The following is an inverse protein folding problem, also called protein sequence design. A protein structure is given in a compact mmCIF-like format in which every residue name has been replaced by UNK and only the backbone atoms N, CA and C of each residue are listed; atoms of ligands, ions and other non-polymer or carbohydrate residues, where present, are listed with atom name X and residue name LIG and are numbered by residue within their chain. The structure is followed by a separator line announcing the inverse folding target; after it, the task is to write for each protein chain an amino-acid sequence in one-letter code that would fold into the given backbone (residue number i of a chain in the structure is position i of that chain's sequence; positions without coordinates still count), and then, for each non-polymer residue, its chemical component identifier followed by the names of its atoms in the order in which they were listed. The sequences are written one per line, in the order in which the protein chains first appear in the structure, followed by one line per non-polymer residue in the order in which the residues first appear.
data_IF_051377426362
#
_entry.id   IF_051377426362
#
_cell.length_a   1.000
_cell.length_b   1.000
_cell.length_c   1.000
_cell.angle_alpha   90.00
_cell.angle_beta   90.00
_cell.angle_gamma   90.00
#
_symmetry.space_group_name_H-M   'P 1'
#
loop_
_entity.id
_entity.type
_entity.pdbx_description
1 polymer ?
#
# COMPACT_ATOMS: atom_id res chain seq x y z
N UNK A 1 45.17 -31.82 -39.37
CA UNK A 1 44.28 -32.53 -38.37
C UNK A 1 43.02 -31.86 -39.28
N UNK A 2 42.12 -32.58 -39.58
CA UNK A 2 41.00 -33.57 -39.71
C UNK A 2 40.05 -33.97 -38.93
N UNK A 3 38.88 -33.52 -39.29
CA UNK A 3 37.76 -33.63 -38.45
C UNK A 3 37.35 -33.11 -37.85
N UNK A 4 36.10 -32.18 -38.07
CA UNK A 4 34.72 -32.43 -38.23
C UNK A 4 33.92 -31.99 -39.30
N UNK A 5 33.25 -33.14 -40.16
CA UNK A 5 32.34 -32.60 -41.27
C UNK A 5 30.52 -33.30 -40.37
N UNK A 6 29.47 -32.81 -40.84
CA UNK A 6 28.22 -32.73 -41.34
C UNK A 6 27.58 -33.55 -40.00
N UNK A 7 26.28 -32.58 -39.58
CA UNK A 7 24.97 -33.18 -39.82
C UNK A 7 24.12 -32.28 -39.80
N UNK A 8 23.57 -31.71 -41.07
CA UNK A 8 22.54 -30.61 -41.12
C UNK A 8 21.27 -31.88 -41.54
N UNK A 9 20.17 -32.00 -40.44
CA UNK A 9 19.28 -33.12 -41.05
C UNK A 9 17.98 -31.89 -40.27
N UNK A 10 16.77 -31.95 -41.15
CA UNK A 10 15.41 -31.32 -41.29
C UNK A 10 14.73 -30.36 -40.62
N UNK A 11 14.37 -29.34 -40.96
CA UNK A 11 13.59 -29.14 -40.95
C UNK A 11 11.85 -29.54 -40.66
N UNK A 12 11.40 -29.57 -39.54
CA UNK A 12 9.71 -29.53 -39.93
C UNK A 12 9.06 -28.38 -38.33
N UNK A 13 8.41 -27.69 -38.67
CA UNK A 13 7.34 -26.79 -37.77
C UNK A 13 6.32 -27.93 -37.35
N UNK A 14 6.40 -28.27 -36.13
CA UNK A 14 4.68 -28.95 -35.34
C UNK A 14 4.51 -27.63 -34.61
N UNK A 15 3.87 -26.73 -34.57
CA UNK A 15 2.66 -26.21 -34.58
C UNK A 15 1.48 -27.40 -33.52
N UNK A 16 1.62 -27.97 -32.68
CA UNK A 16 0.74 -28.27 -32.17
C UNK A 16 0.14 -27.24 -31.42
N UNK A 17 -1.39 -27.10 -32.10
CA UNK A 17 -2.05 -26.76 -31.76
C UNK A 17 -2.80 -27.80 -30.21
N UNK A 18 -2.14 -28.19 -28.96
CA UNK A 18 -2.70 -28.57 -27.96
C UNK A 18 -3.40 -27.78 -27.50
N UNK A 19 -4.90 -27.39 -27.13
CA UNK A 19 -5.83 -27.08 -26.38
C UNK A 19 -5.48 -28.24 -25.26
N UNK A 20 -4.73 -27.15 -24.20
CA UNK A 20 -4.66 -27.33 -22.93
C UNK A 20 -6.21 -27.23 -22.71
N UNK A 21 -6.74 -28.69 -22.45
CA UNK A 21 -7.79 -28.73 -22.24
C UNK A 21 -7.60 -28.85 -20.34
N UNK A 22 -7.88 -27.48 -19.70
CA UNK A 22 -8.04 -27.86 -18.36
C UNK A 22 -9.23 -28.07 -18.10
N UNK A 23 -9.37 -29.32 -17.67
CA UNK A 23 -10.70 -30.14 -16.89
C UNK A 23 -10.77 -29.27 -15.51
N UNK A 24 -11.73 -29.06 -15.58
CA UNK A 24 -12.44 -27.92 -14.24
C UNK A 24 -12.55 -29.06 -13.14
N UNK A 25 -11.91 -29.35 -12.20
CA UNK A 25 -12.44 -30.18 -10.92
C UNK A 25 -13.65 -30.27 -10.49
N UNK A 26 -14.52 -31.51 -10.12
CA UNK A 26 -15.67 -31.38 -9.92
C UNK A 26 -16.54 -30.32 -8.97
N UNK A 27 -15.47 -30.35 -8.19
CA UNK A 27 -15.99 -28.86 -6.93
C UNK A 27 -15.89 -27.49 -8.13
N UNK A 28 -15.16 -27.21 -8.73
CA UNK A 28 -15.43 -25.84 -9.71
C UNK A 28 -16.74 -26.21 -10.25
N UNK A 29 -17.30 -27.21 -10.99
CA UNK A 29 -18.64 -27.58 -11.93
C UNK A 29 -19.42 -27.62 -11.10
N UNK A 30 -19.36 -28.07 -9.66
CA UNK A 30 -20.37 -27.51 -8.50
C UNK A 30 -20.82 -26.24 -8.63
N UNK A 31 -19.32 -25.52 -8.45
CA UNK A 31 -19.20 -24.04 -8.21
C UNK A 31 -20.11 -23.24 -8.97
N UNK A 32 -19.14 -23.67 -10.34
CA UNK A 32 -20.43 -23.39 -11.33
C UNK A 32 -21.67 -23.51 -12.01
N UNK A 33 -22.33 -24.28 -11.43
CA UNK A 33 -23.75 -24.71 -11.00
C UNK A 33 -24.02 -23.95 -10.35
N UNK A 34 -23.55 -23.88 -8.98
CA UNK A 34 -24.01 -22.77 -8.05
C UNK A 34 -23.89 -21.56 -8.50
N UNK A 35 -23.40 -21.03 -9.40
CA UNK A 35 -23.05 -19.91 -9.75
C UNK A 35 -23.97 -19.32 -10.33
N UNK A 36 -24.02 -20.27 -11.43
CA UNK A 36 -25.15 -20.18 -12.46
C UNK A 36 -26.69 -19.80 -11.40
N UNK A 37 -26.74 -20.29 -10.78
CA UNK A 37 -27.95 -20.15 -9.49
C UNK A 37 -27.79 -18.68 -8.97
N UNK A 38 -26.34 -18.17 -8.75
CA UNK A 38 -26.21 -16.84 -7.84
C UNK A 38 -26.08 -15.54 -9.44
N UNK A 39 -25.97 -16.26 -10.86
CA UNK A 39 -25.51 -14.97 -11.66
C UNK A 39 -26.97 -14.28 -11.39
N UNK A 40 -26.63 -13.13 -11.00
CA UNK A 40 -27.73 -11.82 -11.75
C UNK A 40 -27.76 -12.41 -13.35
N UNK A 41 -28.58 -12.59 -13.03
CA UNK A 41 -29.25 -12.68 -14.90
C UNK A 41 -29.60 -10.80 -14.75
N UNK A 42 -28.99 -10.06 -14.78
CA UNK A 42 -29.37 -8.76 -16.34
C UNK A 42 -28.05 -8.32 -16.55
N UNK A 43 -28.20 -7.75 -17.27
CA UNK A 43 -27.40 -6.28 -18.53
C UNK A 43 -26.66 -5.23 -18.13
N UNK A 44 -26.56 -5.49 -16.79
CA UNK A 44 -25.95 -4.19 -15.93
C UNK A 44 -24.05 -4.64 -16.25
N UNK A 45 -23.61 -4.02 -17.13
CA UNK A 45 -21.84 -4.14 -17.01
C UNK A 45 -21.36 -4.19 -15.36
N UNK A 46 -21.02 -5.05 -14.82
CA UNK A 46 -20.76 -5.64 -13.32
C UNK A 46 -19.18 -4.43 -13.12
N UNK A 47 -19.82 -3.50 -12.72
CA UNK A 47 -19.24 -2.30 -12.16
C UNK A 47 -17.96 -2.94 -11.35
N UNK A 48 -16.88 -3.38 -12.42
CA UNK A 48 -15.76 -3.74 -11.43
C UNK A 48 -15.21 -2.91 -10.45
N UNK A 49 -14.80 -3.23 -9.36
CA UNK A 49 -14.27 -2.52 -8.57
C UNK A 49 -12.88 -1.96 -8.63
N UNK A 50 -13.26 -0.99 -8.97
CA UNK A 50 -11.56 0.47 -9.28
C UNK A 50 -11.65 1.39 -8.72
N UNK A 51 -11.06 1.61 -6.92
CA UNK A 51 -10.32 2.02 -6.22
C UNK A 51 -9.82 2.67 -5.94
N UNK A 52 -8.97 3.42 -5.65
CA UNK A 52 -8.14 3.77 -4.78
C UNK A 52 -7.89 3.65 -3.09
N UNK A 53 -8.91 2.78 -2.58
CA UNK A 53 -9.44 2.52 -1.55
C UNK A 53 -9.22 0.68 -1.67
N UNK A 54 -8.89 0.21 -0.09
CA UNK A 54 -8.80 -1.49 0.14
C UNK A 54 -9.90 -1.28 0.65
N UNK A 55 -10.77 -0.27 0.75
CA UNK A 55 -12.71 -0.91 1.26
C UNK A 55 -13.46 -0.83 0.59
N UNK A 56 -13.65 -1.91 0.38
CA UNK A 56 -15.43 -2.16 -0.27
C UNK A 56 -16.42 -2.15 0.75
N UNK A 57 -17.48 -0.94 0.59
CA UNK A 57 -18.83 -1.17 1.41
C UNK A 57 -19.82 -2.69 1.39
N UNK A 58 -20.00 -3.04 2.53
CA UNK A 58 -21.09 -4.02 2.49
C UNK A 58 -21.44 -4.59 1.25
N UNK A 59 -22.53 -3.65 0.99
CA UNK A 59 -23.80 -3.70 0.26
C UNK A 59 -22.95 -3.64 -1.47
N UNK A 60 -21.48 -3.31 -1.66
CA UNK A 60 -21.18 -3.48 -3.19
C UNK A 60 -20.09 -4.32 -3.23
N UNK A 61 -19.60 -5.26 -2.08
CA UNK A 61 -18.85 -6.79 -1.80
C UNK A 61 -18.97 -7.14 -3.47
N UNK A 62 -20.46 -7.61 -4.35
CA UNK A 62 -20.21 -8.30 -5.16
C UNK A 62 -19.42 -7.39 -7.00
N UNK A 63 -18.98 -6.43 -6.31
CA UNK A 63 -18.00 -5.63 -7.21
C UNK A 63 -16.63 -6.24 -6.94
N UNK A 64 -16.48 -6.97 -6.10
CA UNK A 64 -14.80 -7.76 -6.01
C UNK A 64 -15.43 -8.82 -6.80
N UNK A 65 -16.48 -9.70 -7.31
CA UNK A 65 -16.28 -10.49 -8.41
C UNK A 65 -15.14 -10.63 -9.33
N UNK A 66 -14.42 -11.63 -9.31
CA UNK A 66 -13.94 -11.58 -10.68
C UNK A 66 -12.72 -10.84 -10.51
N UNK A 67 -11.89 -10.14 -8.76
CA UNK A 67 -10.67 -9.77 -8.70
C UNK A 67 -10.15 -10.64 -7.40
N UNK A 68 -9.09 -10.37 -7.75
CA UNK A 68 -7.91 -11.28 -6.86
C UNK A 68 -7.73 -10.52 -5.80
N UNK A 69 -7.57 -10.75 -4.76
CA UNK A 69 -7.57 -10.92 -2.98
C UNK A 69 -6.36 -11.28 -2.70
N UNK A 70 -5.32 -10.58 -1.68
CA UNK A 70 -3.68 -11.13 -1.26
C UNK A 70 -3.95 -10.64 0.28
N UNK A 71 -4.26 -12.64 0.54
CA UNK A 71 -4.29 -12.46 2.00
C UNK A 71 -2.78 -11.78 3.13
N UNK A 72 -3.32 -10.47 3.75
CA UNK A 72 -2.15 -9.90 4.04
C UNK A 72 -1.13 -10.90 5.46
N UNK A 73 -0.08 -10.84 5.43
CA UNK A 73 0.66 -11.23 6.45
C UNK A 73 0.57 -10.75 7.42
N UNK A 74 1.08 -11.07 8.59
CA UNK A 74 1.27 -10.44 10.11
C UNK A 74 1.63 -11.05 11.25
N UNK A 75 2.09 -10.36 12.12
CA UNK A 75 2.77 -11.14 13.19
C UNK A 75 2.33 -12.68 13.67
N UNK A 76 2.64 -14.00 13.15
CA UNK A 76 2.29 -15.00 13.51
C UNK A 76 1.62 -15.40 15.09
N UNK A 77 2.82 -14.43 15.69
CA UNK A 77 2.94 -15.10 17.22
C UNK A 77 1.66 -14.04 18.01
N UNK A 78 1.80 -13.07 17.30
CA UNK A 78 0.11 -11.92 18.06
C UNK A 78 -1.35 -12.78 17.50
N UNK A 79 -1.19 -13.25 16.33
CA UNK A 79 -3.15 -13.43 16.10
C UNK A 79 -3.22 -14.38 15.07
N UNK A 80 -3.94 -15.39 15.15
CA UNK A 80 -4.32 -16.36 13.70
C UNK A 80 -5.57 -15.77 13.20
N UNK A 81 -5.13 -16.09 11.77
CA UNK A 81 -6.57 -15.72 11.13
C UNK A 81 -7.61 -15.99 11.08
N UNK A 82 -9.11 -15.52 11.22
CA UNK A 82 -10.17 -15.42 11.35
C UNK A 82 -10.56 -15.78 10.03
N UNK A 83 -12.59 -15.74 10.73
CA UNK A 83 -13.20 -15.84 9.21
C UNK A 83 -12.88 -15.98 8.19
N UNK A 84 -12.22 -17.48 7.92
CA UNK A 84 -12.29 -18.34 6.90
C UNK A 84 -12.28 -19.91 7.08
N UNK A 85 -13.49 -20.10 6.32
CA UNK A 85 -14.02 -21.84 6.28
C UNK A 85 -13.93 -22.16 4.74
N UNK A 86 -13.72 -23.45 5.01
CA UNK A 86 -14.28 -24.96 4.14
C UNK A 86 -16.04 -24.39 3.53
N UNK A 87 -16.46 -24.72 2.25
CA UNK A 87 -17.70 -24.75 2.15
C UNK A 87 -18.64 -25.54 2.83
N UNK A 88 -18.14 -26.06 3.62
CA UNK A 88 -19.06 -27.22 4.52
C UNK A 88 -19.14 -26.22 5.98
N UNK A 89 -18.56 -25.39 6.08
CA UNK A 89 -18.96 -24.68 7.32
C UNK A 89 -18.14 -24.66 8.00
N UNK A 90 -16.82 -25.63 8.45
CA UNK A 90 -15.73 -25.59 9.41
C UNK A 90 -15.02 -25.04 8.96
N UNK A 91 -14.08 -24.57 10.11
CA UNK A 91 -13.17 -23.30 9.94
C UNK A 91 -11.71 -24.15 9.23
N UNK A 92 -11.40 -23.25 8.49
CA UNK A 92 -10.27 -23.17 7.59
C UNK A 92 -8.72 -23.60 8.34
N UNK A 93 -7.99 -25.20 8.36
CA UNK A 93 -6.50 -25.08 9.24
C UNK A 93 -6.95 -24.99 10.43
N UNK A 94 -8.01 -25.24 11.14
CA UNK A 94 -8.19 -24.97 12.59
C UNK A 94 -6.75 -25.28 13.31
N UNK A 95 -6.62 -24.47 14.10
CA UNK A 95 -5.47 -24.14 15.22
C UNK A 95 -5.99 -24.09 16.59
N UNK A 96 -5.65 -25.17 17.53
CA UNK A 96 -5.31 -24.65 19.01
C UNK A 96 -4.63 -23.77 19.72
N UNK A 97 -5.06 -22.39 20.43
CA UNK A 97 -4.09 -21.66 20.98
C UNK A 97 -4.53 -21.68 22.81
N UNK A 98 -3.81 -21.52 23.37
CA UNK A 98 -3.56 -21.99 25.05
C UNK A 98 -4.26 -20.34 25.61
N UNK A 99 -4.80 -19.39 24.73
CA UNK A 99 -5.29 -18.18 25.35
C UNK A 99 -6.42 -17.55 24.41
N UNK A 100 -6.43 -17.95 22.42
CA UNK A 100 -7.37 -17.10 21.97
C UNK A 100 -8.17 -18.33 21.27
N UNK A 101 -9.55 -17.75 21.19
CA UNK A 101 -10.51 -18.78 20.66
C UNK A 101 -9.57 -19.66 19.31
N UNK A 102 -10.43 -20.36 18.78
CA UNK A 102 -10.03 -20.93 17.65
C UNK A 102 -9.71 -20.23 16.58
N UNK A 103 -8.88 -20.66 15.54
CA UNK A 103 -8.42 -19.72 14.31
C UNK A 103 -8.05 -20.20 13.45
N UNK A 104 -7.56 -19.96 12.00
CA UNK A 104 -7.29 -20.54 11.19
C UNK A 104 -5.30 -20.39 10.84
N UNK A 105 -4.85 -21.28 10.86
CA UNK A 105 -3.17 -21.60 10.44
C UNK A 105 -2.68 -20.30 9.67
N UNK A 106 -1.64 -19.78 9.95
CA UNK A 106 -1.14 -18.76 9.57
C UNK A 106 -0.15 -19.09 8.47
N UNK A 107 0.51 -20.04 8.79
CA UNK A 107 1.13 -20.71 7.16
C UNK A 107 0.36 -21.22 6.68
N UNK A 108 -1.33 -21.30 6.35
CA UNK A 108 -1.57 -22.03 5.43
C UNK A 108 -2.56 -20.76 4.53
N UNK A 109 -2.13 -19.16 5.03
CA UNK A 109 -2.75 -18.62 4.19
C UNK A 109 -2.23 -17.13 4.19
N UNK A 110 -1.25 -16.83 4.90
CA UNK A 110 -0.50 -15.67 4.65
C UNK A 110 0.01 -15.54 3.20
N UNK A 111 -0.01 -14.41 2.97
CA UNK A 111 0.81 -14.01 1.36
C UNK A 111 0.05 -15.07 0.00
N UNK A 112 -0.98 -15.39 0.26
CA UNK A 112 -1.92 -16.31 -0.54
C UNK A 112 -2.88 -15.38 -1.26
N UNK A 113 -2.72 -15.91 -2.49
CA UNK A 113 -3.93 -14.74 -3.88
C UNK A 113 -4.95 -16.09 -4.28
N UNK A 114 -6.51 -15.27 -3.56
CA UNK A 114 -7.36 -16.11 -4.14
C UNK A 114 -8.06 -14.83 -5.29
N UNK A 115 -8.75 -16.10 -6.06
CA UNK A 115 -10.15 -14.87 -7.25
C UNK A 115 -11.15 -15.07 -6.09
N UNK A 116 -11.95 -13.71 -5.97
CA UNK A 116 -13.22 -13.64 -5.63
C UNK A 116 -13.78 -14.92 -6.54
N UNK A 117 -14.76 -15.49 -6.03
CA UNK A 117 -16.10 -16.17 -7.78
C UNK A 117 -17.41 -15.91 -6.69
N UNK A 118 -17.54 -15.22 -5.32
CA UNK A 118 -19.09 -14.90 -5.80
C UNK A 118 -19.20 -14.14 -4.01
N UNK A 119 -20.42 -14.08 -3.71
CA UNK A 119 -20.82 -13.41 -2.50
C UNK A 119 -22.06 -14.13 -1.97
N UNK A 120 -22.57 -13.79 -0.56
CA UNK A 120 -23.97 -14.26 -0.14
C UNK A 120 -24.56 -13.20 -0.35
N UNK A 121 -25.70 -13.30 -1.00
CA UNK A 121 -27.09 -12.28 -0.81
C UNK A 121 -27.40 -12.12 0.45
N UNK A 122 -27.99 -12.84 1.18
CA UNK A 122 -28.28 -13.15 2.82
C UNK A 122 -27.11 -12.31 3.63
N UNK A 123 -26.16 -12.38 3.58
CA UNK A 123 -25.03 -12.44 4.59
C UNK A 123 -23.77 -11.25 3.61
N UNK A 124 -24.30 -10.30 3.63
CA UNK A 124 -23.34 -9.46 2.49
C UNK A 124 -21.99 -8.43 3.48
N UNK A 125 -21.46 -9.68 3.93
CA UNK A 125 -19.78 -9.74 4.61
C UNK A 125 -19.60 -11.31 4.02
N UNK A 126 -20.12 -12.29 3.35
CA UNK A 126 -19.39 -13.33 3.42
C UNK A 126 -19.30 -13.38 1.91
N UNK A 127 -17.98 -13.60 1.52
CA UNK A 127 -17.23 -13.55 -0.10
C UNK A 127 -16.95 -15.11 -0.03
N UNK A 128 -17.08 -15.57 -1.04
CA UNK A 128 -16.63 -17.17 -1.58
C UNK A 128 -15.21 -16.80 -2.62
N UNK A 129 -14.24 -17.39 -2.34
CA UNK A 129 -12.86 -17.17 -3.00
C UNK A 129 -12.18 -18.30 -3.02
N UNK A 130 -11.54 -18.77 -4.35
CA UNK A 130 -10.94 -19.74 -4.71
C UNK A 130 -9.27 -19.66 -5.48
N UNK A 131 -8.46 -20.51 -4.82
CA UNK A 131 -7.11 -20.47 -5.84
C UNK A 131 -6.70 -22.06 -6.13
N UNK A 132 -6.00 -22.18 -6.89
CA UNK A 132 -5.65 -23.53 -7.01
C UNK A 132 -5.63 -24.93 -6.37
N UNK A 133 -6.01 -24.92 -5.15
CA UNK A 133 -6.11 -25.32 -4.12
C UNK A 133 -7.31 -25.68 -3.52
N UNK A 134 -7.43 -24.30 -2.74
CA UNK A 134 -8.90 -24.26 -2.07
C UNK A 134 -10.11 -23.90 -2.77
N UNK A 135 -11.31 -23.71 -2.19
CA UNK A 135 -12.23 -23.32 -2.06
C UNK A 135 -12.90 -22.68 -1.20
N UNK A 136 -12.70 -21.46 -0.60
CA UNK A 136 -12.98 -20.92 1.12
C UNK A 136 -14.24 -20.22 0.97
N UNK A 137 -14.70 -19.63 1.79
CA UNK A 137 -15.80 -19.02 2.42
C UNK A 137 -15.15 -17.76 3.10
N UNK A 138 -15.24 -16.35 2.94
CA UNK A 138 -14.69 -15.74 4.27
C UNK A 138 -16.05 -14.54 4.62
N UNK A 139 -15.34 -14.35 6.23
CA UNK A 139 -16.76 -14.00 6.71
C UNK A 139 -15.99 -12.13 7.10
N UNK A 140 -17.05 -11.31 7.85
CA UNK A 140 -16.77 -10.03 8.36
C UNK A 140 -15.19 -10.39 9.41
N UNK A 141 -14.89 -11.26 9.83
CA UNK A 141 -14.00 -11.23 10.80
C UNK A 141 -12.82 -11.16 10.12
N UNK A 142 -12.37 -11.34 8.89
CA UNK A 142 -11.48 -11.56 7.88
C UNK A 142 -11.44 -10.17 6.99
N UNK A 143 -11.97 -9.01 7.09
CA UNK A 143 -12.78 -7.81 6.72
C UNK A 143 -10.94 -6.67 6.48
N UNK A 144 -9.88 -7.23 7.60
CA UNK A 144 -9.12 -6.77 7.75
C UNK A 144 -7.60 -7.27 7.33
N UNK A 145 -7.57 -8.79 6.80
CA UNK A 145 -6.79 -9.57 6.58
C UNK A 145 -6.59 -9.77 5.06
N UNK A 146 -7.30 -9.20 4.45
CA UNK A 146 -6.51 -8.77 3.01
C UNK A 146 -5.96 -7.82 2.55
N UNK A 147 -5.81 -7.83 0.77
CA UNK A 147 -5.77 -6.56 -0.15
C UNK A 147 -6.02 -7.02 -1.22
N UNK A 148 -6.89 -5.83 -1.69
CA UNK A 148 -7.36 -6.14 -3.17
C UNK A 148 -6.51 -6.05 -4.24
N UNK A 149 -6.08 -6.57 -4.93
CA UNK A 149 -4.69 -6.59 -5.97
C UNK A 149 -4.72 -5.18 -6.95
N UNK A 150 -6.17 -5.11 -7.52
CA UNK A 150 -6.37 -4.16 -8.08
C UNK A 150 -5.91 -2.82 -7.57
N UNK A 151 -6.32 -2.66 -6.02
CA UNK A 151 -5.96 -1.38 -5.54
C UNK A 151 -4.46 -1.03 -5.00
N UNK A 152 -3.73 -2.41 -4.97
CA UNK A 152 -2.22 -2.16 -4.92
C UNK A 152 -1.47 -1.84 -6.48
N UNK A 153 -2.11 -2.63 -7.38
CA UNK A 153 -1.87 -2.14 -8.78
C UNK A 153 -2.05 -0.67 -8.94
N UNK A 154 -3.04 0.00 -8.76
CA UNK A 154 -3.38 1.14 -8.93
C UNK A 154 -2.85 1.94 -8.20
N UNK A 155 -2.04 1.99 -6.96
CA UNK A 155 -1.16 2.39 -6.11
C UNK A 155 -0.21 2.57 -6.51
N UNK A 156 0.27 1.52 -7.45
CA UNK A 156 1.60 1.47 -8.07
C UNK A 156 1.82 2.31 -9.13
N UNK A 157 0.78 2.26 -10.30
CA UNK A 157 0.63 3.17 -11.00
C UNK A 157 0.82 4.58 -10.79
N UNK A 158 -0.02 4.56 -9.46
CA UNK A 158 -0.16 6.71 -9.29
C UNK A 158 1.44 6.73 -8.64
N UNK A 159 2.00 6.06 -8.05
CA UNK A 159 3.40 6.17 -7.08
C UNK A 159 4.66 6.14 -7.35
N UNK A 160 4.38 5.10 -8.25
CA UNK A 160 6.19 4.63 -8.69
C UNK A 160 6.67 5.30 -9.79
N UNK A 161 8.18 5.78 -9.83
CA UNK A 161 8.65 6.86 -10.37
C UNK A 161 8.71 8.29 -9.95
N UNK A 162 7.34 8.68 -8.58
CA UNK A 162 7.34 10.03 -8.31
C UNK A 162 9.20 9.93 -7.54
N UNK A 163 8.75 11.08 -7.67
CA UNK A 163 10.56 11.97 -6.81
C UNK A 163 9.89 12.54 -5.78
N UNK A 164 10.39 12.58 -4.81
CA UNK A 164 10.15 13.46 -3.33
C UNK A 164 11.83 14.14 -2.97
N UNK A 165 11.53 15.30 -1.94
CA UNK A 165 12.77 15.55 -1.16
C UNK A 165 12.35 15.22 0.53
N UNK A 166 13.75 14.60 0.92
CA UNK A 166 13.46 14.27 1.79
C UNK A 166 14.00 15.32 3.39
N UNK A 167 13.09 15.45 4.01
CA UNK A 167 12.93 16.36 5.11
C UNK A 167 13.86 15.72 6.12
N UNK A 168 14.37 16.52 7.06
CA UNK A 168 15.09 16.07 8.41
C UNK A 168 14.45 16.61 9.65
N UNK A 169 13.46 15.63 10.27
CA UNK A 169 12.71 16.88 11.58
C UNK A 169 13.51 16.64 13.20
N UNK A 170 14.53 15.51 13.14
CA UNK A 170 14.92 15.05 14.30
C UNK A 170 16.67 14.56 14.30
N UNK A 171 17.07 15.38 13.23
CA UNK A 171 18.49 15.49 12.78
C UNK A 171 19.09 14.63 11.81
N UNK A 172 20.45 14.57 11.34
CA UNK A 172 20.73 13.77 10.43
C UNK A 172 20.69 12.23 10.95
N UNK A 173 19.98 11.32 10.92
CA UNK A 173 20.11 9.77 10.79
C UNK A 173 20.90 8.90 10.01
N UNK A 174 21.37 7.56 10.80
CA UNK A 174 21.60 6.61 9.73
C UNK A 174 20.27 5.90 9.31
N UNK A 175 20.12 5.80 8.12
CA UNK A 175 19.53 4.88 7.72
C UNK A 175 19.99 3.27 7.42
N UNK A 176 19.18 1.92 7.64
CA UNK A 176 19.51 0.78 6.70
C UNK A 176 19.15 0.65 5.32
N UNK A 177 20.02 0.58 4.96
CA UNK A 177 19.87 0.08 3.15
C UNK A 177 19.01 -0.99 2.99
N UNK A 178 18.17 -1.57 2.83
CA UNK A 178 17.01 -2.30 2.14
C UNK A 178 17.49 -3.44 1.79
N UNK A 179 18.16 -3.56 0.71
CA UNK A 179 18.64 -4.64 0.24
C UNK A 179 20.24 -5.15 0.95
N UNK A 180 20.80 -4.56 1.20
CA UNK A 180 22.33 -5.03 1.81
C UNK A 180 22.42 -5.24 3.29
N UNK A 181 21.45 -4.66 4.20
CA UNK A 181 21.33 -4.20 5.42
C UNK A 181 22.35 -3.18 6.10
N UNK A 182 23.41 -2.69 5.13
CA UNK A 182 24.27 -1.65 5.66
C UNK A 182 23.51 -0.23 6.18
N UNK A 183 24.05 0.43 7.19
CA UNK A 183 23.97 1.94 7.85
C UNK A 183 24.60 2.63 6.44
N UNK A 184 23.76 3.47 6.45
CA UNK A 184 24.53 5.20 5.53
C UNK A 184 23.48 6.29 6.48
N UNK A 185 24.18 7.39 5.79
CA UNK A 185 23.80 8.68 6.28
C UNK A 185 22.58 9.40 5.25
N UNK A 186 21.47 10.03 5.72
CA UNK A 186 20.68 10.39 5.13
C UNK A 186 20.66 11.55 5.54
N UNK A 187 20.28 12.82 4.40
CA UNK A 187 20.51 14.34 4.24
C UNK A 187 19.49 15.13 3.93
N UNK A 188 18.51 16.20 4.87
CA UNK A 188 17.59 17.07 4.27
C UNK A 188 17.72 17.17 2.53
N UNK A 189 17.21 17.34 2.05
CA UNK A 189 17.35 17.68 0.80
C UNK A 189 17.45 16.40 -0.66
N UNK A 190 17.87 15.54 0.08
CA UNK A 190 18.38 14.45 -0.80
C UNK A 190 16.73 14.11 -2.15
N UNK A 191 17.29 13.91 -2.96
CA UNK A 191 15.95 13.18 -3.69
C UNK A 191 15.76 11.89 -3.85
N UNK A 192 14.24 11.44 -3.64
CA UNK A 192 14.02 9.79 -3.56
C UNK A 192 13.32 9.23 -4.56
N UNK A 193 13.14 8.62 -5.35
CA UNK A 193 11.90 7.98 -5.90
C UNK A 193 11.39 6.52 -5.55
N UNK A 194 10.40 6.37 -5.35
CA UNK A 194 9.38 5.38 -5.08
C UNK A 194 10.03 4.60 -6.43
N UNK A 195 10.67 3.52 -6.03
CA UNK A 195 10.81 2.40 -6.89
C UNK A 195 9.74 1.35 -7.47
N UNK A 196 9.02 1.00 -6.17
CA UNK A 196 8.46 -0.49 -6.14
C UNK A 196 7.53 0.30 -4.92
N UNK A 197 6.32 -0.59 -4.65
CA UNK A 197 5.67 -0.93 -3.91
C UNK A 197 5.33 -2.10 -2.52
N UNK A 198 5.44 -2.85 -1.81
CA UNK A 198 5.74 -4.10 -1.46
C UNK A 198 4.84 -4.07 -0.44
N UNK A 199 4.28 -5.41 0.12
CA UNK A 199 3.40 -5.80 1.30
C UNK A 199 4.17 -6.48 2.38
N UNK A 200 4.97 -5.92 3.37
CA UNK A 200 6.02 -6.20 4.15
C UNK A 200 5.20 -7.10 4.78
N UNK A 201 6.18 -8.05 4.75
CA UNK A 201 5.94 -9.53 5.25
C UNK A 201 5.69 -10.00 6.69
N UNK A 202 6.01 -9.10 7.35
CA UNK A 202 6.26 -9.17 9.17
C UNK A 202 4.74 -8.28 9.51
N UNK A 203 3.66 -7.57 8.52
CA UNK A 203 3.02 -6.43 9.63
C UNK A 203 1.79 -6.93 8.35
N UNK A 204 1.97 -7.46 7.09
CA UNK A 204 1.11 -6.81 5.81
C UNK A 204 0.76 -5.10 5.70
N UNK A 205 1.68 -4.53 5.85
CA UNK A 205 1.42 -3.31 4.80
C UNK A 205 2.02 -2.69 4.19
N UNK A 206 1.53 -2.33 3.43
CA UNK A 206 1.59 -1.71 2.34
C UNK A 206 3.32 -0.73 2.58
N UNK A 207 4.10 -0.72 2.14
CA UNK A 207 5.57 0.04 1.94
C UNK A 207 5.83 0.43 0.58
N UNK A 208 6.49 1.84 0.37
CA UNK A 208 7.37 2.03 -0.88
C UNK A 208 8.54 2.22 -0.34
N UNK A 209 9.23 1.47 -1.39
CA UNK A 209 10.91 1.02 -1.39
C UNK A 209 11.56 2.43 -2.30
N UNK A 210 12.00 3.48 -1.52
CA UNK A 210 12.37 4.36 -2.45
C UNK A 210 14.09 4.67 -2.65
N UNK A 211 14.30 5.04 -3.30
CA UNK A 211 15.95 5.06 -4.14
C UNK A 211 16.37 6.36 -4.21
N UNK A 212 17.75 6.20 -3.53
CA UNK A 212 18.10 8.10 -3.87
C UNK A 212 19.13 7.94 -5.54
N UNK A 213 19.98 8.81 -5.56
CA UNK A 213 21.08 8.97 -6.79
C UNK A 213 22.04 8.19 -6.70
N UNK A 214 22.50 7.43 -5.39
CA UNK A 214 24.05 6.58 -4.84
C UNK A 214 23.38 5.12 -4.99
N UNK A 215 22.06 4.80 -5.28
CA UNK A 215 21.04 3.66 -5.53
C UNK A 215 21.08 3.27 -4.08
N UNK A 216 20.85 3.58 -2.82
CA UNK A 216 20.63 3.34 -2.01
C UNK A 216 19.38 3.16 -1.63
N UNK A 217 19.27 2.25 -1.21
CA UNK A 217 17.16 1.85 -0.72
C UNK A 217 16.85 1.56 1.17
N UNK A 218 15.66 2.41 0.71
CA UNK A 218 14.87 2.34 1.91
C UNK A 218 13.67 2.12 1.95
N UNK A 219 12.79 1.12 2.86
CA UNK A 219 11.21 1.00 3.01
C UNK A 219 10.74 1.87 3.76
N UNK A 220 9.63 3.01 3.33
CA UNK A 220 8.97 3.04 4.33
C UNK A 220 7.28 3.20 4.32
N UNK A 221 6.66 2.79 4.90
CA UNK A 221 5.39 2.67 5.17
C UNK A 221 3.91 3.24 4.77
N UNK A 222 3.28 3.23 3.32
CA UNK A 222 2.34 3.95 2.69
C UNK A 222 1.43 4.02 3.56
N UNK A 223 0.75 3.45 4.05
CA UNK A 223 -0.96 2.75 4.66
C UNK A 223 -0.95 3.80 5.85
N UNK A 224 -2.62 4.86 5.98
CA UNK A 224 -2.57 5.14 7.34
C UNK A 224 -1.98 6.83 7.88
N UNK A 225 -0.96 7.16 7.03
CA UNK A 225 0.20 7.64 7.07
C UNK A 225 0.89 8.80 5.87
N UNK A 226 -0.22 8.92 4.91
CA UNK A 226 0.16 9.93 3.42
C UNK A 226 0.35 11.43 4.07
N UNK A 227 -0.43 11.64 5.76
CA UNK A 227 -0.07 13.29 6.01
C UNK A 227 1.65 13.16 6.45
N UNK A 228 2.03 11.62 7.18
CA UNK A 228 3.70 11.95 7.74
C UNK A 228 4.52 11.44 6.33
N UNK A 229 4.33 10.40 5.37
CA UNK A 229 5.04 10.59 4.46
C UNK A 229 5.04 12.02 3.73
N UNK A 230 4.46 13.15 4.27
CA UNK A 230 4.24 13.87 3.73
C UNK A 230 5.15 15.35 4.57
N UNK A 231 5.40 14.61 5.86
CA UNK A 231 5.98 15.26 6.61
C UNK A 231 7.50 15.13 5.96
N UNK A 232 7.78 13.88 6.26
CA UNK A 232 9.42 13.56 5.92
C UNK A 232 10.23 13.73 4.43
N UNK A 233 9.22 13.85 3.35
CA UNK A 233 9.12 13.51 1.85
C UNK A 233 8.07 14.63 1.58
N UNK A 234 8.86 15.94 1.03
CA UNK A 234 7.69 16.71 -0.39
C UNK A 234 7.83 16.09 -1.33
N UNK A 235 6.72 16.20 -2.49
CA UNK A 235 6.66 16.11 -3.69
C UNK A 235 7.86 17.21 -4.40
N UNK A 236 8.71 16.46 -5.05
CA UNK A 236 9.75 17.56 -5.68
C UNK A 236 9.74 18.38 -6.85
N UNK A 237 8.03 18.19 -7.03
CA UNK A 237 7.94 19.43 -8.40
C UNK A 237 7.28 20.75 -7.11
N UNK A 238 7.02 20.30 -6.63
CA UNK A 238 6.19 21.39 -5.14
C UNK A 238 7.52 21.69 -4.70
N UNK A 239 8.40 20.89 -3.93
CA UNK A 239 9.76 21.46 -3.73
C UNK A 239 10.40 22.40 -4.36
N UNK A 240 10.70 22.21 -5.77
CA UNK A 240 11.20 23.35 -6.89
C UNK A 240 10.66 24.50 -7.01
N UNK A 241 9.20 24.48 -6.47
CA UNK A 241 8.62 26.04 -6.52
C UNK A 241 8.26 26.40 -5.10
N UNK A 242 8.55 25.88 -4.43
CA UNK A 242 8.85 26.77 -2.99
C UNK A 242 10.31 26.90 -2.83
N UNK A 243 11.24 25.93 -3.38
CA UNK A 243 12.71 26.93 -3.12
C UNK A 243 12.51 27.89 -4.13
N UNK A 244 12.28 27.63 -5.17
CA UNK A 244 12.18 29.24 -5.98
C UNK A 244 11.57 30.47 -5.80
N UNK A 245 10.26 30.15 -4.66
CA UNK A 245 9.69 31.47 -4.12
C UNK A 245 9.73 31.94 -2.82
N UNK A 246 10.95 31.09 -2.23
CA UNK A 246 11.40 31.49 -0.92
C UNK A 246 13.30 31.65 -0.63
N UNK A 247 13.35 31.18 -1.73
CA UNK A 247 14.97 30.96 -1.78
C UNK A 247 15.47 29.84 -0.84
N UNK A 248 16.93 29.94 -1.21
CA UNK A 248 17.91 28.46 -0.70
C UNK A 248 17.61 28.41 0.40
N UNK A 249 17.52 29.52 1.21
CA UNK A 249 18.21 29.91 3.30
C UNK A 249 16.47 29.11 3.43
N UNK A 250 15.69 30.05 3.24
CA UNK A 250 14.33 29.46 3.73
C UNK A 250 14.00 28.12 3.08
N UNK A 251 14.14 27.60 2.50
CA UNK A 251 14.36 26.22 2.02
C UNK A 251 15.02 25.44 2.76
N UNK A 252 15.63 25.69 2.88
CA UNK A 252 16.78 24.75 4.31
C UNK A 252 16.28 24.69 5.42
N UNK A 253 15.46 25.27 5.82
CA UNK A 253 14.59 25.90 7.11
C UNK A 253 13.41 25.04 7.27
N UNK A 254 12.87 25.24 6.06
CA UNK A 254 11.42 24.29 5.70
C UNK A 254 11.81 22.89 6.07
N UNK A 255 12.91 22.50 5.32
CA UNK A 255 13.37 20.89 5.31
C UNK A 255 13.96 20.50 7.01
N UNK A 256 14.41 21.13 7.04
CA UNK A 256 14.67 21.08 8.96
C UNK A 256 13.35 21.39 10.20
N UNK A 257 12.72 21.46 9.92
CA UNK A 257 11.03 21.91 10.25
C UNK A 257 11.28 23.24 11.00
N UNK A 258 12.39 24.10 10.96
CA UNK A 258 13.14 24.89 11.60
C UNK A 258 12.58 26.65 11.11
N UNK A 259 12.05 27.50 12.31
CA UNK A 259 11.96 28.75 11.35
C UNK A 259 12.45 29.78 12.17
N UNK A 260 12.24 30.86 11.48
CA UNK A 260 13.13 32.02 11.85
C UNK A 260 12.12 33.48 11.51
N UNK A 261 12.76 34.85 12.29
CA UNK A 261 12.16 35.62 12.55
C UNK A 261 12.38 36.41 10.97
N UNK A 262 11.51 36.80 10.40
CA UNK A 262 11.48 37.37 8.93
C UNK A 262 10.96 36.41 7.93
N UNK A 263 10.48 34.95 8.36
CA UNK A 263 10.31 33.70 7.34
C UNK A 263 8.59 34.59 6.97
N UNK A 264 8.34 34.30 5.84
CA UNK A 264 6.95 34.71 5.15
C UNK A 264 6.12 33.34 6.19
N UNK A 265 4.72 33.56 6.39
CA UNK A 265 3.74 32.64 7.10
C UNK A 265 3.47 31.66 5.55
N UNK A 266 3.41 31.75 4.77
CA UNK A 266 3.19 30.54 3.78
C UNK A 266 4.37 29.42 3.87
N UNK A 267 5.79 29.79 4.50
CA UNK A 267 6.38 29.34 4.53
C UNK A 267 6.98 28.33 5.83
N UNK A 268 6.72 29.42 6.80
CA UNK A 268 6.04 29.07 8.25
C UNK A 268 5.17 27.39 8.29
N UNK A 269 3.95 27.61 7.50
CA UNK A 269 3.18 26.34 7.23
C UNK A 269 3.47 25.40 6.29
N UNK A 270 4.91 25.35 5.78
CA UNK A 270 5.12 24.25 4.82
C UNK A 270 6.45 22.98 6.20
N UNK A 271 6.81 24.81 6.57
CA UNK A 271 7.48 23.54 7.69
C UNK A 271 6.95 22.94 8.99
N UNK A 272 6.20 23.42 9.80
CA UNK A 272 5.42 23.24 11.10
C UNK A 272 4.34 22.45 10.92
N UNK A 273 3.34 22.47 9.47
CA UNK A 273 1.87 22.48 9.17
C UNK A 273 1.32 23.37 9.41
N UNK A 274 -0.40 23.02 9.27
CA UNK A 274 -0.98 24.12 9.39
C UNK A 274 -1.25 24.09 10.93
N UNK A 275 -1.51 25.83 11.60
CA UNK A 275 -1.51 25.92 13.07
C UNK A 275 -3.68 25.39 13.45
N UNK A 276 -3.75 24.73 14.39
CA UNK A 276 -4.79 24.45 15.41
C UNK A 276 -5.81 25.73 15.07
N UNK A 277 -5.17 26.83 15.39
CA UNK A 277 -6.03 28.01 15.79
C UNK A 277 -5.13 29.06 15.37
N UNK A 278 -5.56 30.16 14.50
CA UNK A 278 -5.14 31.62 14.50
C UNK A 278 -5.65 32.83 15.34
N UNK A 279 -5.33 33.31 16.08
CA UNK A 279 -5.95 34.26 17.08
C UNK A 279 -5.61 35.78 16.31
N UNK A 280 -6.83 36.87 16.27
CA UNK A 280 -6.18 37.95 15.34
C UNK A 280 -5.97 39.02 16.49
N UNK A 281 -5.16 39.69 16.59
CA UNK A 281 -4.59 40.63 17.68
C UNK A 281 -4.50 42.13 17.07
N UNK A 282 -4.64 43.42 17.62
CA UNK A 282 -4.25 44.53 17.59
C UNK A 282 -2.57 44.70 17.02
N UNK A 283 -1.37 43.64 17.48
CA UNK A 283 0.18 43.55 16.98
C UNK A 283 0.04 42.64 15.75
N UNK A 284 -0.73 41.88 15.25
CA UNK A 284 -0.28 40.79 14.74
C UNK A 284 -1.60 39.46 14.93
N UNK A 285 -1.06 38.34 13.75
CA UNK A 285 -1.75 37.13 13.90
C UNK A 285 -1.07 36.41 15.05
N UNK A 286 -1.40 35.52 16.13
CA UNK A 286 -0.68 34.64 16.94
C UNK A 286 -1.36 33.42 16.44
N UNK A 287 -0.41 32.26 15.88
CA UNK A 287 -0.75 31.39 15.52
C UNK A 287 -0.45 29.90 16.50
N UNK A 288 -1.42 29.21 16.53
CA UNK A 288 -1.35 28.16 18.00
C UNK A 288 -1.25 27.05 17.42
N UNK A 289 -0.07 26.43 17.60
CA UNK A 289 0.22 25.02 17.44
C UNK A 289 0.28 24.42 18.63
N UNK A 290 0.81 22.59 18.60
CA UNK A 290 0.45 22.12 19.66
C UNK A 290 1.77 22.23 20.88
N UNK A 291 3.17 22.59 19.99
CA UNK A 291 4.01 22.60 21.27
C UNK A 291 4.87 24.43 21.47
N UNK A 292 3.94 25.63 21.29
CA UNK A 292 4.24 26.49 20.94
C UNK A 292 3.12 27.52 20.26
N UNK A 293 3.45 29.05 20.71
CA UNK A 293 2.51 30.10 19.48
C UNK A 293 4.01 30.75 18.52
N UNK A 294 3.11 30.99 17.48
CA UNK A 294 4.14 31.64 16.45
C UNK A 294 3.69 33.44 16.68
N UNK A 295 4.29 34.31 16.36
CA UNK A 295 3.50 35.34 16.13
C UNK A 295 4.03 36.35 14.69
N UNK A 296 3.01 36.45 13.89
CA UNK A 296 3.17 37.13 12.41
C UNK A 296 2.58 38.30 12.51
N UNK A 297 3.31 39.05 11.79
CA UNK A 297 3.19 40.58 11.55
C UNK A 297 3.41 40.48 10.10
N UNK A 298 2.78 41.63 9.43
CA UNK A 298 2.36 41.86 8.16
C UNK A 298 3.27 40.39 7.27
N UNK A 299 2.35 39.63 7.51
CA UNK A 299 2.74 38.26 6.86
C UNK A 299 4.10 37.50 7.12
N UNK A 300 4.92 37.75 8.70
CA UNK A 300 6.27 37.36 8.45
C UNK A 300 6.51 37.13 10.10
N UNK A 301 7.20 35.74 10.01
CA UNK A 301 7.46 35.73 12.12
C UNK A 301 7.94 36.57 12.43
N UNK A 302 7.45 37.28 13.91
CA UNK A 302 8.28 38.15 14.43
C UNK A 302 8.99 37.19 15.72
N UNK A 303 8.25 36.52 16.52
CA UNK A 303 8.89 35.57 17.25
C UNK A 303 7.69 34.43 17.45
N UNK A 304 8.37 33.53 18.31
CA UNK A 304 7.92 32.61 18.42
C UNK A 304 8.31 31.79 20.39
N UNK A 305 7.68 30.98 20.83
CA UNK A 305 8.05 30.23 22.16
C UNK A 305 7.33 28.68 21.78
#
# INVERSE_FOLDING_TARGET
MKKFLLMLALIVPMLVWGQVRIEKSASQREIERKNDSLRVTDENKVAVYDSISNYVKPDSLFMLIGQRIIITPHDKDKKPYQGFYHLNGEKYAKVDMQYLQTGCAYDSLAGRIFNVIGFDKKFPRKLYIADANDTLYMDSNADKDYLIEGYLTKLSQMNVGKKYVRSIIMGENDETDFNTGKSFKVYAGQVWTIKRLIINPENGRIEAILSNAKGQEVSECLVGWLSFFNIYYKPKSESDKWKRKYGEYCWKKILHNEIYVGMPKGAVKLAWGEPKYINDASYGEQWVYSNGYVYIKNGKVTGWN
#
